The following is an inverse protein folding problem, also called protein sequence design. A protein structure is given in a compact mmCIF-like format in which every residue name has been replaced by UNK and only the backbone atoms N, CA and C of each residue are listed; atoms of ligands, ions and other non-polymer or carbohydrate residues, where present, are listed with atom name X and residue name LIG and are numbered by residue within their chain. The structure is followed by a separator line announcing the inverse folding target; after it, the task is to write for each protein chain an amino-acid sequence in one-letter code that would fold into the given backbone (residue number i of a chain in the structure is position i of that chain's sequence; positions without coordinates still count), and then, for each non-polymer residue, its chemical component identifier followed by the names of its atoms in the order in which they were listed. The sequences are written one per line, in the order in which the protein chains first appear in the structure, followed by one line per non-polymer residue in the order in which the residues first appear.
data_IF_321429266346
#
_entry.id   IF_321429266346
#
_cell.length_a   1.000
_cell.length_b   1.000
_cell.length_c   1.000
_cell.angle_alpha   90.00
_cell.angle_beta   90.00
_cell.angle_gamma   90.00
#
_symmetry.space_group_name_H-M   'P 1'
#
loop_
_entity.id
_entity.type
_entity.pdbx_description
1 polymer ?
#
# COMPACT_ATOMS: atom_id res chain seq x y z
N UNK A 1 33.91 -22.62 6.24
CA UNK A 1 32.51 -23.63 6.89
C UNK A 1 31.57 -22.50 6.60
N UNK A 2 30.36 -23.31 6.42
CA UNK A 2 29.02 -22.85 6.10
C UNK A 2 28.55 -22.08 7.42
N UNK A 3 28.48 -20.30 6.72
CA UNK A 3 27.85 -19.09 8.37
C UNK A 3 26.64 -19.83 8.24
N UNK A 4 26.24 -20.33 9.25
CA UNK A 4 24.77 -20.38 10.00
C UNK A 4 24.26 -18.41 9.72
N UNK A 5 23.36 -18.40 8.99
CA UNK A 5 23.05 -17.27 8.77
C UNK A 5 22.02 -16.77 10.01
N UNK A 6 21.49 -15.65 10.35
CA UNK A 6 20.30 -15.47 11.31
C UNK A 6 18.98 -15.38 10.40
N UNK A 7 18.19 -16.10 11.08
CA UNK A 7 16.93 -16.14 9.99
C UNK A 7 16.10 -14.94 10.42
N UNK A 8 15.52 -14.45 9.35
CA UNK A 8 14.42 -13.38 9.01
C UNK A 8 13.40 -13.96 10.02
N UNK A 9 12.55 -12.98 10.82
CA UNK A 9 11.86 -13.33 11.35
C UNK A 9 10.53 -14.36 10.89
N UNK A 10 10.10 -15.17 11.64
CA UNK A 10 8.88 -15.89 11.19
C UNK A 10 7.87 -15.68 11.84
N UNK A 11 6.72 -16.31 11.21
CA UNK A 11 5.17 -16.10 12.38
C UNK A 11 5.36 -14.76 13.36
N UNK A 12 4.41 -13.44 12.50
CA UNK A 12 4.93 -12.51 13.25
C UNK A 12 3.69 -11.49 14.17
N UNK A 13 2.51 -12.14 14.08
CA UNK A 13 1.87 -12.02 15.13
C UNK A 13 1.09 -13.28 15.45
N UNK A 14 0.18 -13.58 16.64
CA UNK A 14 -0.60 -14.79 16.39
C UNK A 14 -1.96 -14.25 16.04
N UNK A 15 -2.69 -14.75 15.04
CA UNK A 15 -4.04 -14.78 14.68
C UNK A 15 -4.53 -13.41 14.37
N UNK A 16 -4.10 -12.48 14.33
CA UNK A 16 -4.70 -11.03 14.62
C UNK A 16 -5.28 -10.52 12.95
N UNK A 17 -4.87 -11.19 12.11
CA UNK A 17 -5.31 -11.13 10.42
C UNK A 17 -4.90 -9.95 9.79
N UNK A 18 -5.21 -9.83 8.66
CA UNK A 18 -5.27 -8.24 8.46
C UNK A 18 -6.14 -7.15 8.49
N UNK A 19 -5.50 -6.11 9.04
CA UNK A 19 -6.45 -4.71 9.27
C UNK A 19 -7.41 -4.22 7.90
N UNK A 20 -8.58 -3.87 7.99
CA UNK A 20 -9.23 -3.61 7.66
C UNK A 20 -8.77 -1.56 6.78
N UNK A 21 -8.90 -1.61 5.38
CA UNK A 21 -8.24 -0.67 4.82
C UNK A 21 -8.21 -0.88 3.05
N UNK A 22 -8.11 0.26 2.49
CA UNK A 22 -7.80 0.43 1.37
C UNK A 22 -6.24 -0.53 1.06
N UNK A 23 -5.64 -1.24 0.17
CA UNK A 23 -4.83 -1.92 -0.44
C UNK A 23 -4.80 -1.76 -1.61
N UNK A 24 -3.25 -1.14 -2.17
CA UNK A 24 -2.77 -1.32 -3.40
C UNK A 24 -2.62 -2.38 -4.19
N UNK A 25 -3.24 -3.37 -4.90
CA UNK A 25 -3.69 -4.89 -5.71
C UNK A 25 -2.51 -4.62 -6.87
N UNK A 26 -2.72 -3.40 -7.80
CA UNK A 26 -1.85 -3.62 -8.96
C UNK A 26 -1.49 -1.73 -9.26
N UNK A 27 -0.41 -1.46 -9.99
CA UNK A 27 -0.61 -0.46 -11.05
C UNK A 27 -1.71 -0.35 -12.07
N UNK A 28 -2.06 0.96 -11.86
CA UNK A 28 -3.25 1.32 -13.03
C UNK A 28 -2.65 0.62 -14.35
N UNK A 29 -1.37 1.27 -14.69
CA UNK A 29 -0.92 1.09 -16.43
C UNK A 29 -0.55 -0.22 -16.34
N UNK A 30 -0.54 -1.70 -15.53
CA UNK A 30 -0.25 -2.99 -15.77
C UNK A 30 -2.32 -3.62 -15.60
N UNK A 31 -3.15 -3.05 -15.94
CA UNK A 31 -4.32 -3.32 -16.13
C UNK A 31 -5.01 -3.02 -17.27
N UNK A 32 -4.47 -3.72 -18.39
CA UNK A 32 -4.97 -3.84 -19.64
C UNK A 32 -6.20 -4.29 -19.70
N UNK A 33 -6.75 -3.01 -20.87
CA UNK A 33 -7.85 -3.54 -21.70
C UNK A 33 -8.01 -5.32 -22.04
N UNK A 34 -9.42 -5.47 -21.95
CA UNK A 34 -9.94 -6.84 -22.00
C UNK A 34 -9.38 -7.82 -21.99
N UNK A 35 -8.30 -7.75 -20.45
CA UNK A 35 -7.39 -8.80 -19.81
C UNK A 35 -8.27 -9.06 -18.59
N UNK A 36 -7.69 -10.26 -17.76
CA UNK A 36 -8.00 -10.37 -16.82
C UNK A 36 -6.27 -10.27 -15.84
N UNK A 37 -6.08 -9.54 -15.08
CA UNK A 37 -4.75 -9.25 -14.27
C UNK A 37 -5.31 -10.35 -13.13
N UNK A 38 -3.90 -11.45 -13.05
CA UNK A 38 -4.15 -12.48 -12.03
C UNK A 38 -3.14 -11.94 -10.74
N UNK A 39 -3.84 -11.36 -9.61
CA UNK A 39 -2.77 -11.18 -8.06
C UNK A 39 -3.20 -11.74 -6.89
N UNK A 40 -2.20 -11.81 -6.26
CA UNK A 40 -2.09 -12.96 -4.65
C UNK A 40 -2.05 -11.18 -3.74
N UNK A 41 -2.60 -11.40 -2.76
CA UNK A 41 -2.78 -10.39 -1.57
C UNK A 41 -3.61 -10.80 -0.35
N UNK A 42 -2.86 -10.88 0.69
CA UNK A 42 -4.00 -10.80 2.31
C UNK A 42 -4.21 -12.85 2.01
N UNK A 43 -3.08 -13.15 1.95
CA UNK A 43 -3.33 -14.78 1.45
C UNK A 43 -4.36 -14.78 0.55
N UNK A 44 -4.71 -14.86 -0.25
CA UNK A 44 -5.97 -14.65 -1.67
C UNK A 44 -5.67 -14.52 -2.86
N UNK A 45 -6.47 -15.04 -3.43
CA UNK A 45 -6.10 -14.68 -4.95
C UNK A 45 -7.17 -13.36 -5.66
N UNK A 46 -7.01 -12.69 -6.44
CA UNK A 46 -8.09 -11.81 -6.72
C UNK A 46 -7.73 -11.64 -8.80
N UNK A 47 -8.60 -11.16 -9.30
CA UNK A 47 -8.64 -10.68 -10.36
C UNK A 47 -8.42 -9.30 -10.65
N UNK A 48 -8.03 -8.44 -11.22
CA UNK A 48 -7.84 -7.32 -11.35
C UNK A 48 -8.01 -6.89 -13.09
N UNK A 49 -9.07 -6.15 -13.53
CA UNK A 49 -9.57 -6.35 -15.25
C UNK A 49 -10.32 -4.70 -15.59
N UNK A 50 -10.21 -4.25 -16.35
CA UNK A 50 -10.72 -3.08 -16.87
C UNK A 50 -12.26 -3.32 -17.10
N UNK A 51 -13.49 -2.52 -16.63
CA UNK A 51 -15.02 -2.71 -16.79
C UNK A 51 -15.10 -1.54 -18.36
N UNK A 52 -16.34 -1.95 -18.70
CA UNK A 52 -16.31 -1.17 -20.08
C UNK A 52 -16.49 0.37 -20.20
N UNK A 53 -16.26 0.90 -19.35
CA UNK A 53 -15.99 2.26 -18.73
C UNK A 53 -14.79 2.70 -18.77
N UNK A 54 -14.18 1.68 -18.82
CA UNK A 54 -12.39 2.15 -18.59
C UNK A 54 -12.19 1.72 -16.78
N UNK A 55 -12.85 1.94 -16.29
CA UNK A 55 -12.50 2.01 -14.72
C UNK A 55 -11.84 0.53 -14.24
N UNK A 56 -11.04 0.46 -13.56
CA UNK A 56 -10.32 -0.85 -12.76
C UNK A 56 -11.28 -1.19 -11.52
N UNK A 57 -11.79 -2.88 -12.15
CA UNK A 57 -12.48 -3.53 -11.25
C UNK A 57 -11.56 -4.59 -10.59
N UNK A 58 -12.10 -5.11 -9.15
CA UNK A 58 -11.57 -6.45 -8.62
C UNK A 58 -12.43 -7.54 -7.70
N UNK A 59 -12.27 -8.80 -8.37
CA UNK A 59 -12.84 -9.40 -7.60
C UNK A 59 -12.16 -10.90 -7.30
N UNK A 60 -12.82 -11.55 -6.69
CA UNK A 60 -12.36 -13.10 -6.22
C UNK A 60 -11.86 -14.09 -7.43
N UNK A 61 -10.63 -14.35 -7.56
CA UNK A 61 -10.10 -15.00 -8.51
C UNK A 61 -10.78 -16.51 -9.32
N UNK A 62 -11.44 -17.09 -8.17
CA UNK A 62 -11.70 -18.18 -7.98
C UNK A 62 -13.68 -18.81 -8.54
N UNK A 63 -13.59 -19.04 -9.46
CA UNK A 63 -15.16 -19.07 -10.00
C UNK A 63 -16.09 -20.27 -8.92
N UNK A 64 -16.66 -19.61 -8.98
CA UNK A 64 -18.05 -19.81 -7.84
C UNK A 64 -18.74 -21.28 -8.39
N UNK A 65 -18.44 -21.91 -9.18
CA UNK A 65 -19.12 -23.21 -10.20
C UNK A 65 -18.37 -24.43 -9.11
N UNK A 66 -17.18 -24.01 -9.65
CA UNK A 66 -15.99 -25.01 -9.05
C UNK A 66 -14.90 -25.21 -8.48
N UNK A 67 -14.54 -23.48 -8.11
CA UNK A 67 -13.41 -23.18 -7.94
C UNK A 67 -11.81 -22.62 -8.86
N UNK A 68 -12.33 -22.96 -10.42
CA UNK A 68 -10.97 -22.64 -11.23
C UNK A 68 -10.92 -21.31 -11.34
N UNK A 69 -9.58 -20.86 -11.08
CA UNK A 69 -9.21 -19.64 -11.20
C UNK A 69 -9.50 -19.31 -12.51
N UNK A 70 -10.10 -17.82 -12.50
CA UNK A 70 -10.39 -16.99 -13.74
C UNK A 70 -9.48 -16.78 -14.69
N UNK A 71 -8.25 -16.33 -14.39
CA UNK A 71 -8.02 -16.08 -15.57
C UNK A 71 -6.50 -16.96 -15.86
N UNK A 72 -6.45 -18.30 -15.70
CA UNK A 72 -6.13 -18.81 -15.79
C UNK A 72 -6.50 -20.02 -17.19
N UNK A 73 -5.62 -20.30 -17.96
CA UNK A 73 -5.43 -20.98 -19.38
C UNK A 73 -6.31 -19.85 -20.35
N UNK A 74 -7.32 -20.31 -20.70
CA UNK A 74 -8.19 -19.53 -21.77
C UNK A 74 -9.53 -18.34 -20.97
N UNK A 75 -9.62 -18.49 -19.59
CA UNK A 75 -10.25 -17.50 -18.81
C UNK A 75 -10.06 -16.26 -19.46
N UNK A 76 -11.01 -15.27 -19.78
CA UNK A 76 -10.92 -13.88 -20.60
C UNK A 76 -12.02 -13.23 -19.96
N UNK A 77 -11.69 -11.82 -19.87
CA UNK A 77 -12.76 -10.94 -20.24
C UNK A 77 -13.06 -10.31 -21.76
N UNK A 78 -14.33 -10.22 -21.90
CA UNK A 78 -14.94 -10.73 -23.30
C UNK A 78 -16.21 -9.99 -23.10
N UNK A 79 -16.13 -9.13 -23.97
CA UNK A 79 -17.90 -8.10 -24.39
C UNK A 79 -18.19 -7.64 -23.00
N UNK A 80 -17.49 -7.26 -21.87
CA UNK A 80 -18.22 -7.14 -20.76
C UNK A 80 -18.23 -8.32 -19.67
N UNK A 81 -17.95 -9.77 -19.98
CA UNK A 81 -18.28 -10.57 -19.73
C UNK A 81 -16.56 -11.53 -18.89
N UNK A 82 -16.74 -11.43 -18.09
CA UNK A 82 -15.75 -12.68 -17.46
C UNK A 82 -15.94 -14.15 -17.67
N UNK A 83 -15.01 -14.51 -18.31
CA UNK A 83 -15.70 -16.16 -18.71
C UNK A 83 -14.50 -17.30 -18.17
N UNK A 84 -15.18 -17.70 -17.28
CA UNK A 84 -14.49 -19.10 -17.10
C UNK A 84 -13.78 -20.10 -17.67
N UNK A 85 -12.35 -20.43 -17.44
CA UNK A 85 -11.94 -21.18 -18.42
C UNK A 85 -11.98 -22.62 -18.34
N UNK A 86 -13.07 -23.33 -17.59
CA UNK A 86 -13.15 -24.68 -17.27
C UNK A 86 -14.95 -24.79 -17.54
N UNK A 87 -15.97 -23.96 -17.32
CA UNK A 87 -16.94 -24.55 -17.87
C UNK A 87 -18.07 -23.71 -18.72
N UNK A 88 -17.15 -22.19 -19.17
CA UNK A 88 -17.29 -21.35 -20.21
C UNK A 88 -18.59 -20.60 -19.05
N UNK A 89 -18.85 -20.62 -17.19
CA UNK A 89 -19.47 -19.72 -17.26
C UNK A 89 -19.32 -18.21 -17.32
N UNK A 90 -20.35 -17.83 -17.65
CA UNK A 90 -20.12 -16.33 -17.97
C UNK A 90 -20.50 -15.26 -16.88
N UNK A 91 -19.81 -14.57 -16.10
CA UNK A 91 -20.47 -13.41 -14.91
C UNK A 91 -20.61 -12.34 -15.76
N UNK A 92 -21.53 -10.91 -15.45
CA UNK A 92 -21.24 -9.64 -15.85
C UNK A 92 -19.74 -9.18 -14.88
N UNK A 93 -19.53 -8.05 -15.82
CA UNK A 93 -17.97 -7.74 -15.31
C UNK A 93 -17.38 -6.64 -14.67
N UNK A 94 -19.68 -5.74 -14.19
CA UNK A 94 -19.74 -4.66 -13.88
C UNK A 94 -19.86 -5.14 -12.41
N UNK A 95 -20.68 -5.93 -12.22
CA UNK A 95 -21.39 -6.56 -10.85
C UNK A 95 -21.29 -8.18 -10.50
N UNK A 96 -20.47 -8.76 -11.41
CA UNK A 96 -19.96 -10.42 -11.13
C UNK A 96 -21.16 -11.19 -10.98
N UNK A 97 -22.31 -10.66 -11.32
CA UNK A 97 -23.51 -11.83 -11.58
C UNK A 97 -23.48 -12.72 -12.59
N UNK A 98 -23.75 -13.41 -12.26
CA UNK A 98 -24.28 -15.54 -13.33
C UNK A 98 -24.73 -14.51 -14.50
N UNK A 99 -24.11 -14.38 -15.65
CA UNK A 99 -25.13 -13.82 -17.17
C UNK A 99 -25.28 -14.57 -18.04
N UNK A 100 -24.62 -16.03 -18.11
CA UNK A 100 -24.86 -17.24 -18.75
C UNK A 100 -24.30 -18.49 -18.35
N UNK A 101 -24.94 -19.49 -18.55
CA UNK A 101 -24.31 -20.97 -18.20
C UNK A 101 -24.38 -21.57 -20.03
N UNK A 102 -23.35 -22.10 -20.90
CA UNK A 102 -23.41 -22.61 -21.83
C UNK A 102 -24.34 -23.73 -22.12
N UNK A 103 -24.47 -24.60 -21.34
CA UNK A 103 -25.25 -25.91 -21.27
C UNK A 103 -26.02 -25.72 -20.32
N UNK A 104 -26.75 -24.71 -19.79
CA UNK A 104 -28.08 -24.81 -18.88
C UNK A 104 -28.61 -23.42 -18.90
N UNK A 105 -30.13 -23.65 -19.07
CA UNK A 105 -30.95 -22.42 -18.86
C UNK A 105 -31.53 -22.01 -17.54
N UNK A 106 -31.00 -22.92 -17.00
CA UNK A 106 -31.95 -23.17 -15.49
C UNK A 106 -30.44 -22.76 -14.57
N UNK A 107 -29.96 -21.85 -13.74
CA UNK A 107 -29.46 -21.73 -13.14
C UNK A 107 -29.37 -22.11 -11.36
N UNK A 108 -28.14 -22.53 -10.55
CA UNK A 108 -28.59 -23.28 -9.49
C UNK A 108 -28.94 -22.35 -8.21
N UNK A 109 -29.40 -20.98 -8.32
CA UNK A 109 -29.93 -20.11 -7.60
C UNK A 109 -28.92 -18.77 -8.13
N UNK A 110 -29.20 -18.23 -7.12
CA UNK A 110 -28.05 -16.27 -6.86
C UNK A 110 -26.36 -17.35 -6.57
N UNK A 111 -25.81 -16.53 -8.12
CA UNK A 111 -24.92 -16.96 -7.93
C UNK A 111 -24.01 -16.17 -8.30
N UNK A 112 -22.57 -15.74 -7.96
CA UNK A 112 -21.93 -14.77 -8.51
C UNK A 112 -20.73 -14.41 -8.20
N UNK A 113 -19.89 -13.75 -8.59
CA UNK A 113 -18.67 -13.06 -8.09
C UNK A 113 -18.47 -12.32 -7.31
N UNK A 114 -17.67 -12.32 -5.76
CA UNK A 114 -17.30 -11.78 -4.91
C UNK A 114 -16.66 -10.28 -5.62
N UNK A 115 -17.30 -9.14 -5.50
CA UNK A 115 -16.60 -7.81 -6.22
C UNK A 115 -16.18 -7.27 -5.33
N UNK A 116 -14.94 -6.47 -4.78
CA UNK A 116 -14.63 -5.79 -4.12
C UNK A 116 -14.58 -4.33 -4.54
N UNK A 117 -14.60 -3.62 -3.48
CA UNK A 117 -14.74 -1.64 -3.71
C UNK A 117 -13.35 -1.81 -4.04
N UNK A 118 -13.27 -0.93 -5.22
CA UNK A 118 -12.42 -0.34 -6.18
C UNK A 118 -12.18 1.13 -6.13
N UNK A 119 -11.04 1.12 -6.29
CA UNK A 119 -10.67 2.71 -6.43
C UNK A 119 -9.52 3.21 -7.27
N UNK A 120 -9.17 3.53 -8.39
CA UNK A 120 -7.96 4.05 -9.19
C UNK A 120 -7.60 5.66 -8.70
N UNK A 121 -6.49 5.63 -7.65
CA UNK A 121 -5.68 6.59 -7.40
C UNK A 121 -4.30 6.82 -7.69
N UNK A 122 -3.59 7.75 -7.51
CA UNK A 122 -2.20 8.46 -8.55
C UNK A 122 -1.50 7.23 -9.00
N UNK A 123 -2.04 6.44 -9.83
CA UNK A 123 -1.55 5.61 -10.92
C UNK A 123 -1.63 4.50 -10.01
N UNK A 124 -2.60 3.98 -9.00
CA UNK A 124 -2.74 2.48 -8.48
C UNK A 124 -4.03 2.30 -8.74
N UNK A 125 -3.84 0.94 -8.32
CA UNK A 125 -5.21 0.23 -8.50
C UNK A 125 -5.27 0.07 -6.90
N UNK A 126 -6.37 0.59 -6.02
CA UNK A 126 -6.74 0.14 -4.60
C UNK A 126 -8.07 -0.89 -4.65
N UNK A 127 -7.98 -1.85 -3.34
CA UNK A 127 -9.05 -2.61 -3.19
C UNK A 127 -9.61 -2.66 -1.77
N UNK A 128 -10.52 -2.48 -1.40
CA UNK A 128 -11.00 -2.28 -0.09
C UNK A 128 -11.30 -3.32 0.55
N UNK A 129 -10.32 -3.89 1.43
CA UNK A 129 -10.62 -5.28 2.36
C UNK A 129 -11.21 -4.71 3.69
N UNK A 130 -12.05 -6.23 4.44
CA UNK A 130 -12.34 -5.98 5.61
C UNK A 130 -12.50 -7.47 5.79
N UNK A 131 -11.90 -8.16 7.45
CA UNK A 131 -11.86 -9.13 7.72
C UNK A 131 -13.49 -10.11 7.53
N UNK A 132 -14.31 -9.67 7.61
CA UNK A 132 -15.76 -9.90 7.84
C UNK A 132 -16.46 -9.83 6.63
N UNK A 133 -16.11 -9.32 5.26
CA UNK A 133 -16.29 -8.48 4.30
C UNK A 133 -16.94 -6.99 5.04
N UNK A 134 -17.90 -6.50 3.71
CA UNK A 134 -18.29 -5.25 3.68
C UNK A 134 -18.15 -4.08 3.24
N UNK A 135 -18.66 -2.87 3.16
CA UNK A 135 -18.56 -1.32 2.13
C UNK A 135 -17.20 -0.84 2.88
N UNK A 136 -16.66 -0.09 2.03
CA UNK A 136 -15.62 1.21 2.55
C UNK A 136 -15.96 1.41 3.90
N UNK A 137 -14.96 2.20 4.87
CA UNK A 137 -15.56 2.56 5.69
C UNK A 137 -15.00 4.08 6.01
N UNK A 138 -13.75 4.01 5.19
CA UNK A 138 -13.35 5.79 4.75
C UNK A 138 -13.05 5.83 3.50
N UNK A 139 -12.50 6.54 2.75
CA UNK A 139 -12.18 6.72 1.65
C UNK A 139 -10.67 7.26 1.40
N UNK A 140 -9.91 6.40 0.37
CA UNK A 140 -8.12 7.08 0.71
C UNK A 140 -8.43 8.41 0.71
N UNK A 141 -6.82 8.81 1.55
CA UNK A 141 -6.56 10.10 1.01
C UNK A 141 -6.31 10.49 -0.46
N UNK A 142 -6.99 11.50 -0.64
CA UNK A 142 -6.58 12.23 -2.42
C UNK A 142 -5.42 13.22 -1.84
N UNK A 143 -4.13 12.85 -2.44
CA UNK A 143 -2.80 13.39 -2.51
C UNK A 143 -3.03 14.79 -3.62
N UNK A 144 -2.17 15.70 -3.49
CA UNK A 144 -2.20 17.03 -4.43
C UNK A 144 -2.51 15.74 -6.07
N UNK A 145 -1.44 15.32 -6.47
CA UNK A 145 -1.31 14.59 -7.61
C UNK A 145 -2.77 13.98 -8.15
N UNK A 146 -3.56 13.47 -7.09
CA UNK A 146 -5.16 13.43 -7.33
C UNK A 146 -6.14 14.34 -7.93
N UNK A 147 -6.16 15.99 -7.25
CA UNK A 147 -6.17 16.73 -7.56
C UNK A 147 -5.83 17.75 -8.71
N UNK A 148 -4.65 17.25 -9.37
CA UNK A 148 -3.71 18.35 -10.44
C UNK A 148 -2.73 17.80 -10.72
N UNK A 149 -2.50 17.20 -11.63
CA UNK A 149 -1.25 16.59 -11.91
C UNK A 149 0.26 18.03 -12.55
N UNK A 150 -0.70 19.60 -12.30
CA UNK A 150 0.10 20.41 -12.37
C UNK A 150 1.00 20.69 -11.75
N UNK A 151 2.21 20.74 -12.17
CA UNK A 151 3.29 21.15 -11.01
C UNK A 151 3.98 19.96 -10.25
N UNK A 152 3.47 18.35 -10.47
CA UNK A 152 4.08 17.44 -10.01
C UNK A 152 4.81 16.39 -10.98
N UNK A 153 6.19 15.76 -11.01
CA UNK A 153 6.28 14.78 -11.61
C UNK A 153 6.79 13.49 -10.86
N UNK A 154 5.96 12.38 -11.39
CA UNK A 154 6.45 10.83 -11.04
C UNK A 154 8.15 10.92 -11.36
N UNK A 155 8.63 10.61 -10.55
CA UNK A 155 10.19 10.58 -10.64
C UNK A 155 10.85 8.98 -10.62
N UNK A 156 10.20 8.12 -9.63
CA UNK A 156 9.87 6.56 -9.93
C UNK A 156 9.25 6.02 -8.83
N UNK A 157 9.02 4.54 -8.72
CA UNK A 157 8.80 3.39 -8.55
C UNK A 157 9.82 3.00 -7.72
N UNK A 158 9.59 2.39 -6.43
CA UNK A 158 10.30 0.98 -5.50
C UNK A 158 9.31 0.23 -4.73
N UNK A 159 9.70 -1.13 -4.73
CA UNK A 159 9.50 -1.85 -3.93
C UNK A 159 10.14 -2.99 -2.65
N UNK A 160 9.61 -3.15 -2.16
CA UNK A 160 10.65 -4.34 -1.48
C UNK A 160 9.57 -5.03 -0.56
N UNK A 161 9.77 -6.64 -0.75
CA UNK A 161 9.45 -7.81 -0.09
C UNK A 161 10.01 -7.65 1.52
N UNK A 162 9.00 -7.68 2.22
CA UNK A 162 9.73 -7.46 3.76
C UNK A 162 9.13 -8.16 4.53
N UNK A 163 10.16 -9.18 5.60
CA UNK A 163 9.21 -9.30 6.38
C UNK A 163 10.06 -8.65 7.60
N UNK A 164 9.04 -7.14 8.23
CA UNK A 164 8.74 -6.49 8.61
C UNK A 164 7.40 -6.78 9.34
N UNK A 165 7.31 -7.03 11.16
CA UNK A 165 5.57 -7.01 10.97
C UNK A 165 4.98 -5.60 10.64
N UNK A 166 4.04 -5.69 9.16
CA UNK A 166 3.02 -4.77 8.68
C UNK A 166 2.84 -3.61 9.63
N UNK A 167 2.57 -3.57 11.39
CA UNK A 167 1.93 -3.19 11.95
C UNK A 167 3.20 -2.25 12.65
N UNK A 168 4.51 -2.74 12.80
CA UNK A 168 5.57 -2.06 13.01
C UNK A 168 6.31 -1.06 12.53
N UNK A 169 5.98 -1.31 11.03
CA UNK A 169 6.69 -0.77 10.02
C UNK A 169 6.39 1.08 9.97
N UNK A 170 5.17 1.02 10.12
CA UNK A 170 4.54 2.49 10.80
C UNK A 170 4.98 3.37 12.14
N UNK A 171 5.05 2.41 12.85
CA UNK A 171 5.94 2.48 14.06
C UNK A 171 7.75 3.76 14.11
N UNK A 172 7.97 3.30 13.15
CA UNK A 172 9.35 3.85 12.64
C UNK A 172 9.14 5.33 12.53
N UNK A 173 7.63 5.72 11.83
CA UNK A 173 7.44 7.16 11.78
C UNK A 173 7.32 8.04 12.88
N UNK A 174 7.65 7.01 14.52
CA UNK A 174 7.36 7.63 15.63
C UNK A 174 8.34 7.69 16.74
N UNK A 175 9.41 6.88 15.95
CA UNK A 175 10.43 6.70 16.44
C UNK A 175 11.91 7.88 16.04
N UNK A 176 11.95 9.05 16.31
CA UNK A 176 12.70 9.66 16.53
C UNK A 176 14.56 9.31 16.33
N UNK A 177 14.70 8.99 17.40
CA UNK A 177 15.69 8.04 17.90
C UNK A 177 16.63 7.52 16.43
N UNK A 178 16.04 6.43 15.63
CA UNK A 178 16.41 5.39 14.71
C UNK A 178 16.98 6.46 13.81
N UNK A 179 16.52 7.36 13.28
CA UNK A 179 16.93 8.59 12.57
C UNK A 179 18.12 9.12 12.65
N UNK A 180 18.75 9.02 13.79
CA UNK A 180 20.15 9.94 14.21
C UNK A 180 20.79 8.74 14.29
N UNK A 181 20.64 7.37 14.79
CA UNK A 181 21.35 6.11 15.19
C UNK A 181 21.76 4.97 14.12
N UNK A 182 20.55 5.37 12.56
CA UNK A 182 20.79 4.20 11.65
C UNK A 182 21.15 4.86 10.85
N UNK A 183 20.08 6.03 10.16
CA UNK A 183 20.55 6.99 9.27
C UNK A 183 21.55 7.84 9.06
N UNK A 184 22.53 8.19 10.60
CA UNK A 184 23.21 9.17 10.77
C UNK A 184 23.32 10.33 10.45
N UNK A 185 21.81 10.45 10.53
CA UNK A 185 21.29 12.04 10.64
C UNK A 185 22.03 12.93 11.52
N UNK A 186 22.34 14.47 11.00
CA UNK A 186 22.36 15.35 12.22
C UNK A 186 21.78 15.89 13.19
N UNK A 187 20.30 15.50 12.90
CA UNK A 187 19.20 15.40 14.37
C UNK A 187 18.35 14.80 13.79
N UNK A 188 17.02 14.81 14.89
CA UNK A 188 15.90 14.04 14.48
C UNK A 188 14.50 14.82 14.37
N UNK A 189 13.70 14.41 13.87
CA UNK A 189 12.92 15.46 13.42
C UNK A 189 12.10 15.85 14.63
N UNK A 190 11.23 16.75 15.00
CA UNK A 190 10.16 17.41 16.03
C UNK A 190 9.05 17.10 15.77
N UNK A 191 8.23 15.95 16.53
CA UNK A 191 6.83 16.40 16.35
C UNK A 191 6.08 16.95 16.21
N UNK A 192 5.38 18.21 15.46
CA UNK A 192 4.86 19.39 15.83
C UNK A 192 3.24 18.92 15.69
N UNK A 193 3.04 17.84 15.45
CA UNK A 193 1.12 18.11 15.18
C UNK A 193 0.70 16.23 15.32
N UNK A 194 -0.66 15.88 15.77
CA UNK A 194 -0.80 14.56 15.37
C UNK A 194 -2.48 14.87 15.17
N UNK A 195 -3.14 14.65 14.31
CA UNK A 195 -4.43 14.90 14.32
C UNK A 195 -5.28 13.83 13.68
N UNK A 196 -6.18 13.65 13.45
CA UNK A 196 -6.94 12.58 13.09
C UNK A 196 -8.07 13.44 11.87
N UNK A 197 -8.10 12.48 11.07
CA UNK A 197 -8.67 13.22 9.66
C UNK A 197 -9.72 11.95 9.15
N UNK A 198 -10.85 12.22 8.81
CA UNK A 198 -11.31 10.81 8.23
C UNK A 198 -11.18 9.89 7.32
N UNK A 199 -9.93 10.15 7.13
CA UNK A 199 -9.50 8.79 6.08
C UNK A 199 -7.93 7.96 7.11
N UNK A 200 -8.20 8.77 8.43
CA UNK A 200 -7.06 7.99 9.36
C UNK A 200 -6.55 9.08 10.31
N UNK A 201 -5.21 9.60 9.85
CA UNK A 201 -4.71 10.73 10.51
C UNK A 201 -3.18 11.26 10.08
N UNK A 202 -3.07 12.53 10.84
CA UNK A 202 -2.24 13.59 10.16
C UNK A 202 -1.02 13.59 11.07
N UNK A 203 -0.02 13.77 10.59
CA UNK A 203 1.26 13.77 11.02
C UNK A 203 1.90 14.90 10.55
N UNK A 204 2.51 15.75 11.58
CA UNK A 204 3.22 16.88 10.96
C UNK A 204 4.38 17.17 11.99
N UNK A 205 5.77 16.91 11.15
CA UNK A 205 7.28 17.32 11.83
C UNK A 205 7.88 18.26 11.18
N UNK A 206 8.82 19.18 11.95
CA UNK A 206 9.36 19.99 12.25
C UNK A 206 11.24 19.79 12.19
N UNK A 207 11.73 20.41 11.36
CA UNK A 207 12.84 19.62 11.24
C UNK A 207 14.52 20.67 10.90
N UNK A 208 15.54 21.06 11.42
CA UNK A 208 16.46 22.02 11.25
C UNK A 208 17.21 21.36 9.96
N UNK A 209 17.10 22.46 9.14
CA UNK A 209 17.23 22.82 7.90
C UNK A 209 18.99 22.37 8.00
N UNK A 210 19.72 23.04 8.99
CA UNK A 210 21.19 23.03 9.24
C UNK A 210 21.61 21.71 9.27
N UNK A 211 21.16 20.80 10.03
CA UNK A 211 21.21 19.53 10.21
C UNK A 211 20.59 18.07 9.32
N UNK A 212 20.43 18.48 8.43
CA UNK A 212 19.95 17.28 7.19
C UNK A 212 20.88 17.79 5.91
N UNK A 213 20.96 16.50 5.27
CA UNK A 213 21.85 16.56 4.57
C UNK A 213 21.31 17.44 3.13
N UNK A 214 20.16 17.59 2.82
CA UNK A 214 19.08 18.75 1.58
C UNK A 214 19.04 19.57 2.11
N UNK A 215 18.54 20.42 3.63
CA UNK A 215 18.15 21.48 3.90
C UNK A 215 16.60 21.15 4.36
N UNK A 216 16.44 20.15 4.55
CA UNK A 216 14.52 19.82 4.92
C UNK A 216 14.28 20.51 6.41
N UNK A 217 13.04 20.95 6.06
CA UNK A 217 12.58 21.99 7.12
C UNK A 217 11.48 21.33 7.93
N UNK A 218 11.16 20.63 7.49
CA UNK A 218 9.99 19.45 8.19
C UNK A 218 9.26 18.42 7.12
N UNK A 219 8.22 17.40 7.49
CA UNK A 219 7.44 16.88 6.63
C UNK A 219 6.32 16.44 7.56
N UNK A 220 5.01 16.81 5.95
CA UNK A 220 3.84 16.09 6.58
C UNK A 220 3.56 14.37 6.33
N UNK A 221 3.03 13.54 7.03
CA UNK A 221 2.34 11.90 6.78
C UNK A 221 1.05 12.00 6.84
N UNK A 222 0.44 11.97 5.56
CA UNK A 222 -1.09 11.79 5.89
C UNK A 222 -1.29 10.29 5.44
N UNK A 223 -1.96 9.67 6.90
CA UNK A 223 -2.07 8.56 6.80
C UNK A 223 -3.89 8.04 5.80
N UNK A 224 -3.91 6.96 5.28
CA UNK A 224 -5.35 5.99 4.73
C UNK A 224 -5.49 4.97 6.15
N UNK A 225 -5.76 4.86 6.73
CA UNK A 225 -5.25 3.72 8.09
C UNK A 225 -4.34 3.66 8.21
N UNK A 226 -3.52 2.36 8.30
CA UNK A 226 -2.45 2.22 8.46
C UNK A 226 -2.13 1.08 7.16
N UNK A 227 -2.43 1.45 6.31
CA UNK A 227 -2.26 0.62 4.53
C UNK A 227 -1.52 1.57 3.87
N UNK A 228 -2.04 2.91 3.79
CA UNK A 228 -1.10 3.67 2.94
C UNK A 228 -1.04 4.77 3.19
N UNK A 229 0.27 5.36 3.21
CA UNK A 229 0.72 6.64 3.97
C UNK A 229 1.55 7.79 2.66
N UNK A 230 1.12 9.03 2.09
CA UNK A 230 1.87 10.00 1.82
C UNK A 230 2.05 10.76 2.75
N UNK A 231 3.53 10.72 2.25
CA UNK A 231 4.41 12.01 3.43
C UNK A 231 4.80 13.06 2.20
N UNK A 232 5.04 14.02 2.31
CA UNK A 232 5.47 15.56 1.79
C UNK A 232 6.70 16.03 2.26
N UNK A 233 7.52 15.82 2.08
CA UNK A 233 8.79 16.63 2.71
C UNK A 233 8.59 17.87 2.29
N UNK A 234 9.20 18.73 3.18
CA UNK A 234 9.18 20.42 2.38
C UNK A 234 10.81 20.79 3.02
N UNK A 235 11.51 21.06 1.73
CA UNK A 235 12.81 21.81 1.43
C UNK A 235 12.98 23.29 1.72
N UNK A 236 14.30 23.68 1.73
CA UNK A 236 14.89 24.76 1.22
C UNK A 236 14.64 25.39 -0.38
N UNK A 237 14.52 24.39 -1.11
CA UNK A 237 14.52 24.33 -2.36
C UNK A 237 13.91 23.57 -3.23
N UNK A 238 12.92 23.18 -2.58
CA UNK A 238 11.93 21.62 -2.97
C UNK A 238 11.02 20.93 -2.51
N UNK A 239 9.87 20.07 -2.56
CA UNK A 239 8.90 19.72 -1.74
C UNK A 239 9.41 18.28 -3.20
N UNK A 240 9.12 17.26 -2.20
CA UNK A 240 8.83 15.70 -2.67
C UNK A 240 7.63 15.41 -1.90
N UNK A 241 7.23 14.36 -2.39
CA UNK A 241 6.08 13.80 -2.06
C UNK A 241 6.70 11.76 -2.06
N UNK A 242 6.74 11.34 -1.41
CA UNK A 242 6.83 9.44 -0.98
C UNK A 242 5.28 9.08 -0.43
N UNK A 243 4.69 8.51 -2.03
CA UNK A 243 3.33 7.77 -1.62
C UNK A 243 3.48 6.00 -1.25
N UNK A 244 3.69 5.80 0.13
CA UNK A 244 3.86 4.48 0.41
C UNK A 244 2.40 3.41 0.71
N UNK A 245 2.61 2.21 0.26
CA UNK A 245 2.05 1.29 0.44
C UNK A 245 2.42 0.20 0.92
N UNK A 246 0.97 -0.34 2.22
CA UNK A 246 1.71 -1.67 2.59
C UNK A 246 0.91 -2.56 2.47
N UNK A 247 0.82 -3.75 1.60
CA UNK A 247 -0.14 -4.57 1.28
C UNK A 247 0.36 -6.31 1.52
N UNK A 248 -0.14 -6.73 2.74
CA UNK A 248 -0.02 -8.21 3.39
C UNK A 248 0.20 -8.81 1.71
N UNK A 249 1.22 -9.85 1.55
CA UNK A 249 1.14 -10.71 0.28
C UNK A 249 0.57 -12.03 0.99
N UNK A 250 1.02 -12.25 2.17
CA UNK A 250 0.47 -13.20 3.35
C UNK A 250 0.73 -12.88 4.54
N UNK A 251 0.44 -14.03 5.66
CA UNK A 251 1.10 -13.52 7.03
C UNK A 251 2.33 -13.48 7.55
N UNK A 252 3.27 -13.29 6.57
CA UNK A 252 4.71 -13.10 7.07
C UNK A 252 5.01 -12.48 6.30
N UNK A 253 4.87 -11.77 5.02
CA UNK A 253 5.53 -10.82 4.05
C UNK A 253 4.71 -10.27 3.33
N UNK A 254 4.82 -8.51 3.51
CA UNK A 254 4.62 -7.96 2.96
C UNK A 254 4.78 -6.94 1.60
N UNK A 255 4.35 -6.20 1.05
CA UNK A 255 5.11 -4.96 -0.37
C UNK A 255 4.93 -3.80 0.20
N UNK A 256 6.06 -3.27 0.71
CA UNK A 256 6.29 -1.92 0.82
C UNK A 256 6.32 -1.40 -1.12
N UNK A 257 5.64 -0.79 -0.91
CA UNK A 257 5.86 -0.10 -2.78
C UNK A 257 5.80 1.41 -2.08
N UNK A 258 6.69 2.17 -2.97
CA UNK A 258 6.67 3.44 -2.80
C UNK A 258 6.66 4.64 -4.57
N UNK A 259 5.91 5.16 -4.34
CA UNK A 259 5.52 5.95 -5.66
C UNK A 259 6.70 7.84 -5.02
N UNK A 260 7.82 8.03 -5.54
CA UNK A 260 8.20 9.25 -5.69
C UNK A 260 7.93 10.39 -6.49
N UNK A 261 7.76 11.18 -6.11
CA UNK A 261 7.09 12.27 -6.80
C UNK A 261 7.92 14.11 -6.23
N UNK A 262 8.19 14.75 -7.27
CA UNK A 262 8.43 15.85 -7.14
C UNK A 262 8.05 16.80 -7.70
N UNK A 263 7.74 17.90 -6.90
CA UNK A 263 7.14 19.45 -7.18
C UNK A 263 8.04 19.95 -8.49
N UNK A 264 7.29 19.84 -9.25
CA UNK A 264 8.29 20.66 -10.61
C UNK A 264 8.64 21.98 -10.18
N UNK A 265 10.06 22.27 -10.57
CA UNK A 265 10.61 23.45 -10.22
C UNK A 265 11.08 24.30 -11.45
N UNK A 266 10.00 24.12 -12.35
CA UNK A 266 10.18 24.41 -13.89
C UNK A 266 11.52 24.50 -14.72
N UNK A 267 12.22 23.18 -14.33
CA UNK A 267 13.58 23.23 -14.63
C UNK A 267 13.61 21.44 -14.76
N UNK A 268 14.09 21.27 -15.65
CA UNK A 268 14.66 19.43 -15.80
C UNK A 268 15.59 19.07 -15.46
N UNK A 269 16.58 20.11 -15.30
CA UNK A 269 17.94 19.76 -14.91
C UNK A 269 17.62 20.02 -13.58
N UNK A 270 17.26 20.67 -12.32
CA UNK A 270 16.81 20.89 -10.98
C UNK A 270 16.36 19.84 -10.44
N UNK A 271 14.79 19.04 -11.40
CA UNK A 271 14.30 18.44 -11.04
C UNK A 271 14.76 17.12 -11.43
N UNK A 272 15.42 16.63 -12.31
CA UNK A 272 16.58 15.97 -12.14
C UNK A 272 17.22 15.74 -10.87
N UNK A 273 18.20 16.38 -10.17
CA UNK A 273 18.92 16.35 -9.49
C UNK A 273 18.72 16.30 -7.98
N UNK A 274 17.43 17.03 -8.13
CA UNK A 274 16.67 16.46 -6.83
C UNK A 274 15.89 15.29 -6.62
N UNK A 275 15.45 15.31 -7.86
CA UNK A 275 14.72 13.73 -7.42
C UNK A 275 15.87 12.31 -7.44
N UNK A 276 16.94 12.70 -8.16
CA UNK A 276 18.05 11.33 -8.14
C UNK A 276 18.29 11.89 -6.49
N UNK A 277 18.93 12.64 -6.05
CA UNK A 277 19.65 12.50 -4.68
C UNK A 277 18.28 12.05 -3.53
N UNK A 278 17.48 12.98 -3.66
CA UNK A 278 16.68 12.02 -2.75
C UNK A 278 15.91 10.97 -2.73
N UNK A 279 15.72 10.84 -3.95
CA UNK A 279 15.28 9.03 -4.27
C UNK A 279 16.18 8.39 -4.08
N UNK A 280 17.95 8.31 -4.20
CA UNK A 280 18.99 7.36 -3.85
C UNK A 280 19.13 7.30 -2.60
N UNK A 281 19.03 8.26 -1.87
CA UNK A 281 19.25 8.60 -0.19
C UNK A 281 18.03 7.81 0.65
N UNK A 282 16.41 8.37 0.30
CA UNK A 282 15.77 7.72 0.49
C UNK A 282 15.38 6.12 0.70
N UNK A 283 15.66 5.74 -0.48
CA UNK A 283 15.89 4.34 -1.01
C UNK A 283 17.09 3.55 0.14
N UNK A 284 17.84 4.44 0.08
CA UNK A 284 18.81 3.62 1.31
C UNK A 284 18.33 3.88 2.56
N UNK A 285 17.88 4.51 2.90
CA UNK A 285 17.51 4.81 4.32
C UNK A 285 16.50 3.65 4.70
N UNK A 286 15.00 3.43 3.78
CA UNK A 286 14.16 2.44 4.03
C UNK A 286 15.06 1.11 4.13
N UNK A 287 16.09 1.13 2.79
CA UNK A 287 17.15 -0.55 2.74
C UNK A 287 17.97 -0.52 4.37
N UNK A 288 18.39 0.54 5.00
CA UNK A 288 18.49 0.63 6.27
C UNK A 288 17.93 -0.03 7.71
N UNK A 289 16.62 0.28 7.11
CA UNK A 289 15.25 0.16 7.95
C UNK A 289 15.18 -1.29 8.00
N UNK A 290 15.21 -1.94 6.69
CA UNK A 290 14.40 -3.25 6.50
C UNK A 290 15.21 -4.41 6.89
N UNK A 291 17.16 -3.49 6.85
CA UNK A 291 17.99 -4.65 7.83
C UNK A 291 17.46 -4.91 9.30
N UNK A 292 17.10 -4.13 9.65
CA UNK A 292 16.79 -4.35 11.16
C UNK A 292 15.43 -4.72 11.20
N UNK A 293 14.46 -4.18 10.49
CA UNK A 293 12.90 -4.57 11.21
C UNK A 293 13.06 -6.39 10.23
N UNK A 294 13.00 -6.23 9.04
CA UNK A 294 13.57 -7.88 9.13
C UNK A 294 13.40 -8.69 10.14
N UNK A 295 14.87 -8.87 10.89
CA UNK A 295 14.90 -9.14 12.03
C UNK A 295 14.68 -8.48 13.67
N UNK A 296 13.12 -7.74 13.42
CA UNK A 296 13.06 -7.35 14.68
C UNK A 296 11.80 -7.94 14.98
N UNK A 297 11.36 -8.53 16.15
CA UNK A 297 10.64 -8.94 16.96
C UNK A 297 9.29 -7.89 17.65
N UNK A 298 7.84 -7.95 16.52
CA UNK A 298 7.03 -7.28 17.71
C UNK A 298 6.57 -7.71 19.35
N UNK A 299 7.18 -6.85 19.82
CA UNK A 299 6.84 -6.69 21.88
C UNK A 299 5.19 -5.68 21.78
N UNK A 300 4.16 -6.74 22.26
CA UNK A 300 2.89 -6.23 22.46
C UNK A 300 3.38 -4.91 23.64
N UNK A 301 4.39 -5.35 24.82
CA UNK A 301 4.08 -4.14 25.47
C UNK A 301 6.15 -3.92 25.56
N UNK A 302 6.43 -2.65 24.33
CA UNK A 302 7.49 -2.21 24.36
C UNK A 302 8.07 -1.54 25.81
N UNK A 303 9.61 -0.96 26.05
CA UNK A 303 10.21 -0.61 27.35
C UNK A 303 10.43 0.91 26.48
N UNK A 304 9.77 1.69 26.74
CA UNK A 304 9.99 2.81 26.57
C UNK A 304 10.51 3.55 27.52
N UNK A 305 11.23 5.07 27.25
CA UNK A 305 12.20 6.08 27.67
C UNK A 305 11.26 7.26 27.81
N UNK A 306 12.27 8.29 28.07
CA UNK A 306 12.20 9.57 27.76
C UNK A 306 11.91 10.48 26.31
N UNK A 307 12.99 9.44 25.64
CA UNK A 307 13.68 10.26 24.25
C UNK A 307 12.39 9.56 23.52
N UNK A 308 12.01 8.61 23.60
CA UNK A 308 11.06 7.57 22.36
C UNK A 308 9.79 8.65 22.14
N UNK A 309 9.29 8.55 21.08
CA UNK A 309 8.29 9.40 20.50
C UNK A 309 6.62 8.44 20.85
N UNK A 310 6.03 9.03 20.27
CA UNK A 310 4.57 8.67 21.01
C UNK A 310 3.79 7.31 20.68
N UNK A 311 4.92 6.13 20.64
CA UNK A 311 4.79 5.37 19.60
C UNK A 311 3.50 4.21 20.71
N UNK A 312 2.94 4.18 22.02
CA UNK A 312 1.75 4.39 22.59
C UNK A 312 0.35 4.76 22.22
N UNK A 313 0.59 6.23 21.40
CA UNK A 313 -0.68 6.58 20.57
C UNK A 313 -0.96 6.43 19.46
N UNK A 314 0.04 6.14 18.73
CA UNK A 314 0.37 5.59 17.28
C UNK A 314 0.00 3.93 17.48
N UNK A 315 0.32 3.02 18.39
CA UNK A 315 -0.56 1.82 18.46
C UNK A 315 -2.21 1.78 18.83
N UNK A 316 -2.32 2.50 19.57
CA UNK A 316 -4.00 3.00 19.98
C UNK A 316 -4.34 3.12 18.70
N UNK A 317 -4.49 4.40 17.91
CA UNK A 317 -4.40 4.38 16.69
C UNK A 317 -4.93 2.83 15.41
N UNK A 318 -3.34 2.54 15.72
CA UNK A 318 -3.31 1.03 14.66
C UNK A 318 -4.16 0.28 14.88
N UNK A 319 -4.69 -0.15 15.87
CA UNK A 319 -5.62 -1.30 17.15
C UNK A 319 -6.84 -0.82 16.30
N UNK A 320 -7.27 0.22 16.20
CA UNK A 320 -8.58 0.26 15.49
C UNK A 320 -9.16 -0.16 14.28
N UNK A 321 -8.20 -0.72 13.48
CA UNK A 321 -7.95 -1.34 12.29
C UNK A 321 -8.03 -2.66 11.55
N UNK A 322 -7.95 -2.90 13.01
CA UNK A 322 -7.71 -4.25 13.64
C UNK A 322 -8.85 -4.96 14.08
N UNK A 323 -9.80 -6.27 13.33
CA UNK A 323 -11.34 -6.03 13.90
C UNK A 323 -10.93 -7.69 14.84
N UNK A 324 -12.20 -7.16 15.65
CA UNK A 324 -11.69 -8.89 16.72
C UNK A 324 -12.43 -9.94 16.00
#
# INVERSE_FOLDING_TARGET
MSRIEPLPMRLRAPAQGFPKGWYRVADAGEVLPDALLPVSWLNDQFIVFRAADGQAQVADAFCPHMGAHLASHDGCLRNGRIVCPFHKWEFDAAGGTLAHIPYSALPPGEVGLKMHATRELDGMVLMWYHPHGGTPEFEPFETPLSRNQDGWVLYGVKEWITTCPMRDMLENLFDGPHIVYLHNSGGAPVLKSIARTPYGMRVDYDQDPSQTDAGVTGFRSDFTGITLNAQIFEGTAFTTQFYNTFTPIDDERFVLHSRLHIKDSGSAEINEAIGKAFTDRFMFEVEQDLKVLDYKRHLVKPRLCAGDGPIHQYRKYAAEFFVD
#
